data_IF_437783785156
#
_entry.id   IF_437783785156
#
_cell.length_a   1.000
_cell.length_b   1.000
_cell.length_c   1.000
_cell.angle_alpha   90.00
_cell.angle_beta   90.00
_cell.angle_gamma   90.00
#
_symmetry.space_group_name_H-M   'P 1'
#
loop_
_entity.id
_entity.type
_entity.pdbx_description
1 polymer ?
#
# COMPACT_ATOMS: atom_id res chain seq x y z
N UNK A 1 -22.45 -8.67 9.58
CA UNK A 1 -21.77 -9.43 9.14
C UNK A 1 -22.38 -10.75 9.51
N UNK A 2 -22.71 -11.79 8.79
CA UNK A 2 -23.42 -13.00 8.86
C UNK A 2 -21.86 -13.77 8.91
N UNK A 3 -22.00 -15.30 9.81
CA UNK A 3 -21.33 -16.26 10.09
C UNK A 3 -20.44 -16.41 8.44
N UNK A 4 -19.22 -16.95 9.21
CA UNK A 4 -18.58 -17.03 7.82
C UNK A 4 -19.00 -18.19 6.93
N UNK A 5 -18.90 -18.01 5.71
CA UNK A 5 -19.42 -18.69 4.51
C UNK A 5 -18.97 -19.98 4.61
N UNK A 6 -19.87 -21.10 4.66
CA UNK A 6 -19.11 -22.50 4.01
C UNK A 6 -19.52 -22.88 2.78
N UNK A 7 -20.48 -22.06 2.03
CA UNK A 7 -20.87 -22.03 0.77
C UNK A 7 -20.18 -21.40 -0.21
N UNK A 8 -19.27 -21.69 -1.02
CA UNK A 8 -18.55 -21.13 -1.86
C UNK A 8 -19.11 -19.89 -2.90
N UNK A 9 -20.31 -20.31 -3.10
CA UNK A 9 -21.75 -19.61 -4.18
C UNK A 9 -22.19 -18.63 -3.22
N UNK A 10 -22.43 -18.70 -2.08
CA UNK A 10 -22.85 -17.85 -1.18
C UNK A 10 -22.16 -16.68 -0.52
N UNK A 11 -20.91 -17.08 -0.39
CA UNK A 11 -19.50 -16.10 -0.35
C UNK A 11 -19.68 -15.19 -1.29
N UNK A 12 -19.43 -15.41 -2.50
CA UNK A 12 -19.17 -15.02 -3.75
C UNK A 12 -20.72 -13.83 -4.16
N UNK A 13 -21.97 -14.15 -3.46
CA UNK A 13 -23.05 -13.24 -3.47
C UNK A 13 -22.82 -12.52 -2.30
N UNK A 14 -22.82 -12.50 -1.57
CA UNK A 14 -22.43 -11.89 0.00
C UNK A 14 -21.30 -11.27 0.41
N UNK A 15 -20.11 -11.52 -0.11
CA UNK A 15 -18.99 -10.65 -0.36
C UNK A 15 -18.24 -10.61 -1.10
N UNK A 16 -17.80 -8.98 -1.68
CA UNK A 16 -16.29 -9.16 -2.66
C UNK A 16 -15.26 -9.18 -2.28
N UNK A 17 -14.85 -9.29 -3.08
CA UNK A 17 -12.69 -8.71 -3.09
C UNK A 17 -12.57 -8.14 -3.57
N UNK A 18 -13.50 -7.42 -4.09
CA UNK A 18 -13.00 -5.90 -4.64
C UNK A 18 -12.82 -4.84 -4.14
N UNK A 19 -11.39 -4.42 -4.22
CA UNK A 19 -10.90 -3.54 -3.47
C UNK A 19 -10.38 -2.17 -3.86
N UNK A 20 -10.33 -1.06 -3.20
CA UNK A 20 -10.08 0.26 -3.82
C UNK A 20 -8.46 1.08 -3.13
N UNK A 21 -8.02 0.62 -3.93
CA UNK A 21 -6.53 1.75 -4.28
C UNK A 21 -6.66 3.93 -4.16
N UNK A 22 -6.13 4.32 -3.35
CA UNK A 22 -6.17 5.55 -3.47
C UNK A 22 -6.70 6.78 -2.76
N UNK A 23 -7.26 8.06 -2.90
CA UNK A 23 -7.62 8.90 -1.93
C UNK A 23 -8.80 7.95 -1.63
N UNK A 24 -8.97 8.53 -0.06
CA UNK A 24 -10.63 8.16 0.52
C UNK A 24 -11.31 9.64 0.64
N UNK A 25 -12.68 9.57 0.39
CA UNK A 25 -13.16 10.24 0.85
C UNK A 25 -13.56 11.03 2.11
N UNK A 26 -13.83 12.01 2.70
CA UNK A 26 -14.23 12.24 3.50
C UNK A 26 -16.01 11.58 4.26
N UNK A 27 -15.84 10.71 4.48
CA UNK A 27 -17.11 9.97 5.04
C UNK A 27 -17.60 10.87 5.79
N UNK A 28 -17.59 11.97 7.30
CA UNK A 28 -18.34 13.05 7.79
C UNK A 28 -18.39 14.44 7.23
N UNK A 29 -18.42 14.20 5.50
CA UNK A 29 -18.49 15.53 4.81
C UNK A 29 -19.95 14.98 3.99
N UNK A 30 -20.80 15.44 4.11
CA UNK A 30 -22.32 14.79 3.47
C UNK A 30 -22.38 16.21 2.04
N UNK A 31 -21.36 17.07 2.55
CA UNK A 31 -21.77 18.23 1.31
C UNK A 31 -20.47 17.67 0.22
N UNK A 32 -19.90 16.83 0.10
CA UNK A 32 -18.58 16.44 -0.67
C UNK A 32 -19.53 16.15 -1.59
N UNK A 33 -19.46 17.82 -3.03
CA UNK A 33 -19.85 17.72 -4.37
C UNK A 33 -19.05 16.68 -5.24
N UNK A 34 -17.70 16.46 -4.67
CA UNK A 34 -16.59 15.99 -6.11
C UNK A 34 -15.94 14.55 -4.86
N UNK A 35 -16.02 13.47 -4.68
CA UNK A 35 -15.46 12.66 -3.81
C UNK A 35 -14.01 12.12 -4.70
N UNK A 36 -12.87 12.15 -4.18
CA UNK A 36 -11.67 11.79 -4.82
C UNK A 36 -11.87 10.13 -5.68
N UNK A 37 -11.34 10.79 -6.72
CA UNK A 37 -11.71 9.29 -7.42
C UNK A 37 -10.47 8.06 -7.13
N UNK A 38 -11.08 6.76 -6.71
CA UNK A 38 -10.31 5.59 -6.57
C UNK A 38 -10.00 4.68 -7.57
N UNK A 39 -8.59 4.37 -7.51
CA UNK A 39 -8.41 3.00 -8.41
C UNK A 39 -8.80 1.53 -7.65
N UNK A 40 -10.06 1.15 -8.86
CA UNK A 40 -11.30 0.01 -8.36
C UNK A 40 -10.29 -1.20 -8.92
N UNK A 41 -9.91 -2.24 -8.07
CA UNK A 41 -9.27 -3.38 -8.37
C UNK A 41 -10.34 -4.58 -8.37
N UNK A 42 -10.11 -5.62 -8.84
CA UNK A 42 -10.99 -6.95 -8.73
C UNK A 42 -10.76 -7.93 -7.62
N UNK A 43 -9.66 -7.38 -6.87
CA UNK A 43 -9.11 -8.25 -5.78
C UNK A 43 -7.75 -7.58 -5.17
N UNK A 44 -7.25 -7.76 -3.95
CA UNK A 44 -6.58 -6.58 -3.06
C UNK A 44 -5.04 -7.39 -3.58
N UNK A 45 -5.29 -9.04 -3.99
CA UNK A 45 -3.61 -9.75 -4.34
C UNK A 45 -3.55 -9.22 -5.87
N UNK A 46 -2.21 -8.75 -6.00
CA UNK A 46 -1.98 -8.24 -7.71
C UNK A 46 -1.33 -9.08 -8.11
N UNK A 47 -1.22 -9.49 -9.46
CA UNK A 47 -0.39 -9.96 -9.94
C UNK A 47 0.91 -9.55 -10.67
N UNK A 48 1.92 -10.08 -11.17
CA UNK A 48 2.62 -9.36 -12.34
C UNK A 48 2.39 -7.91 -12.87
N UNK A 49 1.30 -8.16 -14.06
CA UNK A 49 0.72 -7.82 -14.76
C UNK A 49 -0.19 -6.61 -14.48
N UNK A 50 -0.95 -6.65 -13.08
CA UNK A 50 -1.74 -5.61 -12.09
C UNK A 50 -0.56 -4.75 -11.60
N UNK A 51 0.56 -5.31 -11.16
CA UNK A 51 1.70 -4.33 -10.11
C UNK A 51 2.06 -3.34 -11.47
N UNK A 52 2.74 -3.46 -12.61
CA UNK A 52 3.14 -3.27 -13.70
C UNK A 52 2.52 -2.44 -14.44
N UNK A 53 1.19 -2.21 -14.55
CA UNK A 53 0.19 -1.56 -14.73
C UNK A 53 0.27 -0.17 -13.22
N UNK A 54 -0.48 -0.57 -12.37
CA UNK A 54 0.43 0.33 -11.55
C UNK A 54 1.44 1.34 -11.16
N UNK A 55 2.39 0.82 -11.31
CA UNK A 55 3.73 1.80 -11.28
C UNK A 55 3.60 2.58 -12.54
N UNK A 56 3.15 2.17 -13.49
CA UNK A 56 2.76 3.09 -14.91
C UNK A 56 1.47 3.90 -14.94
N UNK A 57 0.94 4.05 -13.73
CA UNK A 57 -0.73 4.03 -13.67
C UNK A 57 -0.73 5.51 -14.41
N UNK A 58 -0.30 6.54 -14.19
CA UNK A 58 -0.58 7.55 -14.71
C UNK A 58 -0.42 7.70 -16.06
N UNK A 59 0.03 7.04 -17.23
CA UNK A 59 0.05 6.38 -18.01
C UNK A 59 -1.51 6.02 -18.94
N UNK A 60 -2.04 5.25 -17.87
CA UNK A 60 -3.44 4.88 -18.22
C UNK A 60 -4.61 5.79 -17.88
N UNK A 61 -4.37 6.47 -17.00
CA UNK A 61 -4.73 7.50 -16.54
C UNK A 61 -4.97 8.97 -16.46
N UNK A 62 -4.20 9.31 -17.76
CA UNK A 62 -3.51 10.75 -17.94
C UNK A 62 -3.40 11.62 -16.77
N UNK A 63 -2.05 10.89 -15.80
CA UNK A 63 -2.12 11.57 -14.73
C UNK A 63 -3.04 11.71 -13.52
N UNK A 64 -4.12 11.30 -13.82
CA UNK A 64 -5.34 11.01 -13.01
C UNK A 64 -4.71 10.21 -11.46
N UNK A 65 -4.11 9.66 -11.32
CA UNK A 65 -2.96 8.33 -10.13
C UNK A 65 -1.60 8.46 -10.86
N UNK A 66 -0.48 8.57 -9.69
CA UNK A 66 0.78 8.68 -9.89
C UNK A 66 1.40 7.50 -8.99
N UNK A 67 2.08 7.02 -9.06
CA UNK A 67 2.45 6.05 -8.09
C UNK A 67 4.05 6.94 -8.13
N UNK A 68 3.98 6.68 -6.88
CA UNK A 68 5.32 6.38 -6.16
C UNK A 68 5.99 5.29 -5.17
N UNK A 69 7.57 5.15 -5.67
CA UNK A 69 7.77 3.27 -4.84
C UNK A 69 8.69 3.78 -3.93
N UNK A 70 7.95 3.38 -2.60
CA UNK A 70 9.37 3.65 -1.73
C UNK A 70 9.91 2.00 -1.10
N UNK A 71 11.25 2.49 -1.58
CA UNK A 71 12.23 0.92 -0.84
C UNK A 71 12.71 1.43 0.39
N UNK A 72 12.28 0.22 0.60
CA UNK A 72 12.15 -0.17 2.30
C UNK A 72 13.44 -1.01 2.57
N UNK A 73 14.95 -0.96 1.49
CA UNK A 73 15.72 -1.61 1.63
C UNK A 73 16.86 -0.55 2.08
N UNK A 74 17.90 -1.11 2.87
CA UNK A 74 19.28 0.17 3.32
C UNK A 74 20.34 -0.61 3.49
N UNK A 75 21.49 -0.02 3.09
CA UNK A 75 22.87 -0.82 3.06
C UNK A 75 23.06 -1.41 4.45
N UNK A 76 23.75 -3.23 4.42
CA UNK A 76 24.32 -3.76 5.51
C UNK A 76 24.89 -2.80 6.51
N UNK A 77 25.61 -2.03 5.81
CA UNK A 77 27.02 -1.26 6.39
C UNK A 77 26.21 -0.66 7.52
N UNK A 78 25.24 -0.12 7.56
CA UNK A 78 24.26 1.02 8.26
C UNK A 78 24.37 -0.36 9.97
N UNK A 79 23.78 -1.38 9.95
CA UNK A 79 23.77 -2.39 11.33
C UNK A 79 22.34 -1.94 11.56
N UNK A 80 22.34 -2.28 12.93
CA UNK A 80 20.91 -2.26 13.55
C UNK A 80 20.48 -0.88 13.65
N UNK A 81 21.08 0.43 13.70
CA UNK A 81 20.98 1.55 13.70
C UNK A 81 19.88 2.08 11.98
N UNK A 82 20.78 1.54 10.90
CA UNK A 82 19.89 1.18 9.70
C UNK A 82 18.53 1.23 9.40
N UNK A 83 17.69 0.63 10.69
CA UNK A 83 16.70 0.16 10.46
C UNK A 83 16.04 1.79 10.95
N UNK A 84 16.16 2.37 12.05
CA UNK A 84 15.14 3.70 12.70
C UNK A 84 16.05 4.54 11.67
N UNK A 85 17.00 4.84 11.58
CA UNK A 85 16.98 6.03 9.91
C UNK A 85 16.57 5.50 8.80
N UNK A 86 16.36 4.63 8.59
CA UNK A 86 15.42 4.28 7.19
C UNK A 86 14.23 4.17 7.36
N UNK A 87 13.30 4.02 8.12
CA UNK A 87 12.09 4.26 8.80
C UNK A 87 12.06 5.95 9.15
N UNK A 88 12.72 6.92 9.79
CA UNK A 88 12.46 7.98 9.11
C UNK A 88 12.62 8.84 7.99
N UNK A 89 13.55 8.53 7.38
CA UNK A 89 13.84 8.61 5.77
C UNK A 89 12.57 8.35 5.06
N UNK A 90 12.46 7.39 5.37
CA UNK A 90 10.90 6.64 4.79
C UNK A 90 9.54 7.28 5.09
N UNK A 91 9.45 7.89 5.89
CA UNK A 91 8.21 8.42 6.39
C UNK A 91 8.20 9.78 6.12
N UNK A 92 9.19 11.09 5.72
CA UNK A 92 9.38 11.82 5.22
C UNK A 92 9.03 11.99 3.89
N UNK A 93 9.94 10.81 3.15
CA UNK A 93 9.95 10.46 1.62
C UNK A 93 8.21 10.14 1.07
N UNK A 94 7.88 9.83 1.86
CA UNK A 94 6.33 8.96 1.63
C UNK A 94 5.05 10.97 1.72
N UNK A 95 5.72 11.96 2.80
CA UNK A 95 5.10 12.58 2.76
C UNK A 95 5.41 13.38 1.79
N UNK A 96 6.53 13.51 1.39
CA UNK A 96 6.81 14.74 0.19
C UNK A 96 6.63 13.91 -1.18
N UNK A 97 6.78 13.00 -1.18
CA UNK A 97 5.72 11.81 -2.65
C UNK A 97 4.15 12.76 -2.88
N UNK A 98 3.43 12.65 -1.41
CA UNK A 98 2.51 13.06 -1.41
C UNK A 98 2.37 14.56 -1.81
N UNK A 99 2.91 15.07 -1.33
CA UNK A 99 3.09 16.76 -1.32
C UNK A 99 3.50 16.70 -2.74
N UNK A 100 4.33 16.18 -3.53
CA UNK A 100 4.54 15.98 -4.61
C UNK A 100 3.05 15.50 -5.87
N UNK A 101 2.35 14.94 -5.29
CA UNK A 101 1.16 14.81 -5.81
C UNK A 101 0.66 13.02 -6.40
N UNK A 102 1.81 12.31 -5.30
CA UNK A 102 1.32 11.03 -6.01
C UNK A 102 0.43 10.89 -4.89
N UNK A 103 -0.36 9.81 -5.16
CA UNK A 103 -1.92 9.69 -4.56
C UNK A 103 -1.82 8.12 -4.29
N UNK A 104 -0.98 7.46 -4.76
CA UNK A 104 -0.49 5.93 -4.95
C UNK A 104 0.99 5.30 -3.96
N UNK A 105 1.14 5.15 -3.16
CA UNK A 105 2.30 4.97 -2.87
C UNK A 105 3.02 3.28 -2.45
N UNK A 106 4.04 2.54 -3.10
CA UNK A 106 4.15 1.61 -2.91
C UNK A 106 5.36 1.10 -1.92
N UNK A 107 5.14 0.56 -1.09
CA UNK A 107 5.89 -0.15 -0.23
C UNK A 107 6.80 -1.60 -0.67
N UNK A 108 8.32 -0.97 -1.13
CA UNK A 108 8.59 -2.92 -2.05
C UNK A 108 9.78 -2.94 -1.11
N UNK A 109 10.18 -4.51 -1.30
CA UNK A 109 11.60 -4.88 -0.58
C UNK A 109 12.09 -5.21 -2.11
N UNK A 110 12.09 -5.10 -3.13
CA UNK A 110 12.41 -5.19 -4.55
C UNK A 110 13.94 -4.93 -4.65
N UNK A 111 14.57 -3.89 -3.77
CA UNK A 111 15.73 -3.51 -3.82
C UNK A 111 16.94 -4.56 -2.86
N UNK A 112 16.66 -5.42 -2.52
CA UNK A 112 17.35 -6.38 -1.79
C UNK A 112 18.54 -7.15 -2.41
N UNK A 113 19.66 -6.89 -2.02
CA UNK A 113 20.52 -7.38 -2.53
C UNK A 113 21.88 -8.07 -1.56
N UNK A 114 22.59 -8.48 -1.75
CA UNK A 114 24.63 -8.84 -1.55
C UNK A 114 24.70 -7.78 -0.41
N UNK A 115 24.26 -6.48 -0.76
CA UNK A 115 24.98 -5.26 0.31
C UNK A 115 23.46 -4.56 0.81
N UNK A 116 22.28 -5.27 0.18
CA UNK A 116 21.27 -4.27 0.68
C UNK A 116 19.86 -5.32 1.38
N UNK A 117 19.92 -5.10 2.51
CA UNK A 117 18.47 -5.55 3.73
C UNK A 117 17.36 -4.75 3.72
N UNK A 118 16.18 -5.48 3.71
CA UNK A 118 15.23 -4.94 3.93
C UNK A 118 14.83 -4.56 5.32
N UNK A 119 13.54 -3.85 5.17
CA UNK A 119 13.25 -3.89 6.79
C UNK A 119 11.78 -4.70 6.83
N UNK A 120 11.53 -5.28 7.81
CA UNK A 120 10.23 -6.18 7.52
C UNK A 120 8.75 -5.64 7.22
N UNK A 121 8.43 -5.68 5.91
CA UNK A 121 7.42 -5.60 5.16
C UNK A 121 6.25 -4.30 6.22
N UNK A 122 6.34 -5.41 7.02
CA UNK A 122 4.48 -5.40 7.99
C UNK A 122 5.56 -3.91 8.81
N UNK A 123 6.45 -4.12 9.15
CA UNK A 123 6.91 -2.54 10.43
C UNK A 123 7.27 -1.59 9.25
N UNK A 124 7.81 -1.78 8.10
CA UNK A 124 7.79 -0.42 7.28
C UNK A 124 6.17 0.30 6.78
N UNK A 125 5.43 -0.18 6.55
CA UNK A 125 4.02 -0.27 6.01
C UNK A 125 3.74 0.45 7.52
N UNK A 126 3.50 -0.26 8.70
CA UNK A 126 3.53 0.35 9.77
C UNK A 126 3.83 1.57 9.97
N UNK A 127 5.08 2.20 9.99
CA UNK A 127 5.78 3.15 9.98
C UNK A 127 5.01 4.51 9.32
N UNK A 128 4.71 3.99 7.90
CA UNK A 128 4.21 5.13 7.08
C UNK A 128 2.75 5.32 7.51
N UNK A 129 1.67 4.46 7.65
CA UNK A 129 0.84 4.46 7.73
C UNK A 129 0.43 5.18 9.26
N UNK A 130 1.00 4.91 10.55
CA UNK A 130 1.30 5.56 11.23
C UNK A 130 1.55 7.03 11.32
N UNK A 131 2.42 7.37 10.52
CA UNK A 131 3.26 8.47 10.73
C UNK A 131 2.63 9.63 9.46
N UNK A 132 1.76 9.06 8.53
CA UNK A 132 0.76 9.69 7.31
C UNK A 132 -0.57 9.68 8.39
N UNK A 133 -0.72 8.95 9.12
CA UNK A 133 -1.93 9.55 10.02
C UNK A 133 -2.02 10.68 11.21
N UNK A 134 -0.84 10.76 11.80
CA UNK A 134 -0.31 11.66 12.29
C UNK A 134 -0.28 13.25 11.65
N UNK A 135 0.08 13.14 10.63
CA UNK A 135 0.47 14.31 9.54
C UNK A 135 -1.20 14.66 9.05
N UNK A 136 -1.98 13.48 8.95
CA UNK A 136 -3.07 14.18 8.40
C UNK A 136 -3.14 13.45 7.03
N UNK A 137 -2.53 13.09 6.25
CA UNK A 137 -2.62 13.11 5.07
C UNK A 137 -3.08 11.16 4.36
N UNK A 138 -3.13 10.59 5.45
CA UNK A 138 -3.36 9.10 5.31
C UNK A 138 -4.68 8.86 3.94
N UNK A 139 -5.55 9.92 4.22
CA UNK A 139 -6.86 9.60 3.56
C UNK A 139 -6.25 10.01 2.16
N UNK A 140 -5.29 10.82 1.76
CA UNK A 140 -5.04 11.42 0.55
C UNK A 140 -4.43 10.10 -0.52
N UNK A 141 -3.60 9.29 0.05
CA UNK A 141 -2.97 8.34 -0.70
C UNK A 141 -3.55 6.96 -0.34
N UNK A 142 -3.33 6.10 -1.02
CA UNK A 142 -3.69 4.40 -1.09
C UNK A 142 -2.14 3.94 -0.66
N UNK A 143 -2.07 2.82 -0.21
CA UNK A 143 -0.85 2.17 0.24
C UNK A 143 -1.19 0.82 -0.49
N UNK A 144 -0.05 0.23 -0.90
CA UNK A 144 0.29 -1.01 -1.43
C UNK A 144 1.58 -1.43 -1.48
N UNK A 145 1.38 -2.70 -1.04
CA UNK A 145 2.98 -3.49 -0.85
C UNK A 145 2.86 -4.61 -1.86
N UNK A 146 4.54 -4.54 -2.19
CA UNK A 146 5.04 -5.26 -3.15
C UNK A 146 6.36 -6.37 -2.27
N UNK A 147 6.39 -7.24 -2.31
CA UNK A 147 6.92 -8.32 -0.94
C UNK A 147 7.38 -9.56 -1.34
N UNK A 148 8.51 -10.04 -1.42
CA UNK A 148 8.54 -11.74 -1.57
C UNK A 148 9.11 -11.97 0.09
N UNK A 149 8.04 -11.58 0.97
CA UNK A 149 7.96 -12.11 2.35
C UNK A 149 6.49 -12.46 3.16
N UNK A 150 5.53 -11.91 1.61
CA UNK A 150 4.32 -12.93 1.96
C UNK A 150 3.64 -13.43 1.07
N UNK A 151 3.79 -14.94 2.40
CA UNK A 151 3.55 -16.46 1.74
C UNK A 151 2.87 -16.83 2.00
N UNK A 152 1.68 -16.76 2.89
CA UNK A 152 0.67 -17.65 3.57
C UNK A 152 -0.50 -16.55 3.87
N UNK A 153 -1.52 -17.44 3.83
CA UNK A 153 -2.68 -16.33 4.13
C UNK A 153 -2.49 -15.26 5.03
N UNK A 154 -2.44 -15.68 6.37
CA UNK A 154 -1.82 -14.40 7.84
C UNK A 154 -1.08 -13.85 7.38
N UNK A 155 -0.03 -13.80 6.22
CA UNK A 155 0.52 -12.32 6.32
C UNK A 155 0.33 -11.20 5.22
N UNK A 156 -0.94 -11.88 4.41
CA UNK A 156 -1.73 -10.79 3.86
C UNK A 156 -2.69 -10.40 4.64
N UNK A 157 -3.66 -10.78 5.40
CA UNK A 157 -4.39 -10.86 6.72
C UNK A 157 -3.47 -9.97 7.32
N UNK A 158 -2.36 -9.93 8.00
CA UNK A 158 -1.74 -8.66 8.76
C UNK A 158 -1.11 -7.40 7.70
N UNK A 159 -1.17 -7.52 6.99
CA UNK A 159 -0.40 -6.17 6.06
C UNK A 159 -1.72 -5.33 5.60
N UNK A 160 -2.60 -6.40 5.46
CA UNK A 160 -4.09 -5.16 5.54
C UNK A 160 -4.39 -4.95 6.20
N UNK A 161 -4.62 -5.55 7.60
CA UNK A 161 -4.70 -4.98 9.16
C UNK A 161 -3.48 -3.75 9.52
N UNK A 162 -2.73 -3.83 8.98
CA UNK A 162 -1.73 -2.19 9.05
C UNK A 162 -1.86 -1.64 7.75
N UNK A 163 -2.71 -1.76 6.98
CA UNK A 163 -2.83 -0.54 6.29
C UNK A 163 -2.89 -0.38 4.75
N UNK A 164 -2.46 -1.86 4.39
CA UNK A 164 -1.93 -2.48 3.00
C UNK A 164 -3.80 -2.00 2.33
N UNK A 165 -3.71 -1.43 1.10
CA UNK A 165 -4.94 -1.31 0.21
C UNK A 165 -4.97 -2.47 -0.34
N UNK A 166 -3.69 -2.77 -1.09
CA UNK A 166 -3.42 -4.43 -2.06
C UNK A 166 -1.90 -4.81 -1.61
N UNK A 167 -1.45 -5.78 -1.78
CA UNK A 167 -0.60 -6.75 -1.55
C UNK A 167 -0.07 -7.22 -3.21
N UNK A 168 0.87 -6.76 -3.72
CA UNK A 168 2.20 -8.02 -3.99
C UNK A 168 3.09 -8.86 -3.69
N UNK A 169 2.56 -10.38 -3.95
CA UNK A 169 3.60 -11.00 -3.88
C UNK A 169 4.19 -11.62 -4.66
N UNK A 170 5.66 -12.11 -4.77
CA UNK A 170 6.65 -12.20 -5.80
C UNK A 170 7.66 -13.47 -5.43
#
# INVERSE_FOLDING_TARGET
VTNPPIDPIREAIVMSLVSFIGPKPNLLDINQVNPPMRLEVSQPILDFADMAKLRDIGKYTQGKFKSYVLDITYPLAWGDEGVEAKLASLCAEAVDAIKGGHNILIVSDRGVGPTQVAIPAVLALSAVHQYLVREGLRTTAGLVVETGSAREVHHFAVLAGYGAEAVHPY
#
